data_IF_550551924016
#
_entry.id   IF_550551924016
#
_cell.length_a   1.000
_cell.length_b   1.000
_cell.length_c   1.000
_cell.angle_alpha   90.00
_cell.angle_beta   90.00
_cell.angle_gamma   90.00
#
_symmetry.space_group_name_H-M   'P 1'
#
loop_
_entity.id
_entity.type
_entity.pdbx_description
1 polymer ?
#
# COMPACT_ATOMS: atom_id res chain seq x y z
N UNK A 1 -27.19 5.62 0.99
CA UNK A 1 -26.96 4.22 0.32
C UNK A 1 -27.06 3.25 1.44
N UNK A 2 -27.78 1.75 1.10
CA UNK A 2 -27.93 0.85 2.11
C UNK A 2 -27.81 -0.30 1.03
N UNK A 3 -26.72 -1.01 2.10
CA UNK A 3 -25.95 -2.39 1.53
C UNK A 3 -27.27 -3.01 1.89
N UNK A 4 -27.75 -4.10 1.01
CA UNK A 4 -28.93 -4.93 1.47
C UNK A 4 -28.40 -6.09 1.02
N UNK A 5 -28.96 -7.33 0.96
CA UNK A 5 -28.17 -8.51 0.78
C UNK A 5 -28.46 -8.56 -1.12
N UNK A 6 -29.95 -7.97 -1.50
CA UNK A 6 -30.08 -8.12 -3.14
C UNK A 6 -28.98 -6.68 -3.83
N UNK A 7 -28.37 -6.02 -3.04
CA UNK A 7 -27.24 -5.43 -3.61
C UNK A 7 -27.40 -3.78 -3.23
N UNK A 8 -26.42 -3.06 -4.08
CA UNK A 8 -26.58 -1.64 -3.37
C UNK A 8 -27.99 -0.89 -3.78
N UNK A 9 -28.44 -0.54 -3.02
CA UNK A 9 -29.70 0.13 -3.34
C UNK A 9 -29.27 1.76 -3.10
N UNK A 10 -29.48 2.56 -4.39
CA UNK A 10 -28.92 3.86 -4.30
C UNK A 10 -30.19 4.60 -4.26
N UNK A 11 -30.63 5.26 -2.73
CA UNK A 11 -31.75 5.78 -2.52
C UNK A 11 -31.36 7.61 -2.42
N UNK A 12 -30.06 7.92 -2.98
CA UNK A 12 -29.53 9.29 -2.83
C UNK A 12 -28.62 9.37 -1.84
N UNK A 13 -27.43 10.17 -2.33
CA UNK A 13 -25.99 10.16 -1.35
C UNK A 13 -26.26 11.38 -0.62
N UNK A 14 -26.25 11.59 0.97
CA UNK A 14 -25.77 12.31 1.62
C UNK A 14 -23.90 12.51 2.09
N UNK A 15 -23.92 13.30 1.25
CA UNK A 15 -22.23 13.50 1.86
C UNK A 15 -21.97 14.26 2.83
N UNK A 16 -21.56 13.82 4.36
CA UNK A 16 -21.37 14.55 5.78
C UNK A 16 -19.90 15.46 5.72
N UNK A 17 -19.38 16.34 5.69
CA UNK A 17 -17.68 16.47 5.76
C UNK A 17 -17.72 17.25 6.71
N UNK A 18 -16.43 16.89 7.79
CA UNK A 18 -16.30 17.69 8.83
C UNK A 18 -15.24 18.18 8.74
N UNK A 19 -14.77 19.52 8.24
CA UNK A 19 -13.29 20.30 8.65
C UNK A 19 -13.10 20.75 9.31
N UNK A 20 -11.75 20.01 10.00
CA UNK A 20 -11.22 20.45 11.11
C UNK A 20 -10.16 21.43 10.62
N UNK A 21 -9.96 22.94 10.92
CA UNK A 21 -9.12 23.59 10.86
C UNK A 21 -8.05 23.78 11.61
N UNK A 22 -6.88 23.48 11.43
CA UNK A 22 -5.75 24.00 12.62
C UNK A 22 -5.26 25.45 12.42
N UNK A 23 -5.45 25.94 13.57
CA UNK A 23 -5.10 27.29 14.16
C UNK A 23 -3.49 27.36 14.43
N UNK A 24 -2.91 26.38 14.75
CA UNK A 24 -1.63 26.50 14.91
C UNK A 24 -0.50 25.27 14.19
N UNK A 25 -0.54 25.71 12.92
CA UNK A 25 0.07 24.92 11.99
C UNK A 25 1.07 24.02 12.49
N UNK A 26 2.39 24.92 13.02
CA UNK A 26 3.54 23.82 13.53
C UNK A 26 3.33 22.85 14.56
N UNK A 27 2.49 23.09 15.32
CA UNK A 27 1.94 21.83 16.26
C UNK A 27 1.63 20.58 15.30
N UNK A 28 0.50 20.82 14.14
CA UNK A 28 0.20 19.59 13.53
C UNK A 28 1.19 19.38 12.51
N UNK A 29 2.04 20.21 12.06
CA UNK A 29 3.27 19.62 11.52
C UNK A 29 4.28 18.69 12.80
N UNK A 30 4.68 19.06 13.66
CA UNK A 30 5.35 18.19 14.54
C UNK A 30 4.99 16.93 14.92
N UNK A 31 3.14 17.17 14.75
CA UNK A 31 2.71 15.30 15.27
C UNK A 31 2.83 14.64 13.92
N UNK A 32 3.90 15.03 13.03
CA UNK A 32 3.45 14.02 11.96
C UNK A 32 5.14 13.55 12.28
N UNK A 33 5.98 13.85 13.27
CA UNK A 33 7.09 13.16 13.53
C UNK A 33 7.16 12.74 14.82
N UNK A 34 6.11 12.68 15.31
CA UNK A 34 5.61 11.89 16.63
C UNK A 34 5.29 10.49 16.37
N UNK A 35 5.64 9.21 17.31
CA UNK A 35 5.10 8.32 17.44
C UNK A 35 3.54 8.14 17.66
N UNK A 36 3.03 7.11 17.07
CA UNK A 36 1.59 7.34 17.24
C UNK A 36 1.26 6.44 18.94
N UNK A 37 2.12 5.75 19.35
CA UNK A 37 2.64 5.38 20.37
C UNK A 37 2.87 5.52 21.56
N UNK A 38 2.51 5.32 22.46
CA UNK A 38 3.54 5.68 23.51
C UNK A 38 4.40 4.55 23.50
N UNK A 39 5.36 5.02 24.52
CA UNK A 39 6.84 4.15 24.33
C UNK A 39 7.09 2.96 24.43
N UNK A 40 6.34 2.61 25.43
CA UNK A 40 6.32 1.62 26.28
C UNK A 40 5.71 0.87 25.23
N UNK A 41 4.41 0.89 24.04
CA UNK A 41 4.06 -0.66 23.35
C UNK A 41 5.25 -0.44 22.33
N UNK A 42 6.36 0.10 22.03
CA UNK A 42 7.49 -0.10 21.32
C UNK A 42 8.54 -0.89 21.69
N UNK A 43 8.84 -0.56 22.99
CA UNK A 43 9.71 -1.83 23.82
C UNK A 43 9.04 -3.05 24.39
N UNK A 44 7.70 -2.94 24.46
CA UNK A 44 6.74 -3.90 25.10
C UNK A 44 5.28 -4.15 24.24
N UNK A 45 5.34 -4.74 22.82
CA UNK A 45 3.98 -4.77 22.05
C UNK A 45 3.07 -5.35 22.67
N UNK A 46 1.87 -4.89 22.73
CA UNK A 46 0.76 -5.52 22.91
C UNK A 46 0.56 -7.27 22.42
N UNK A 47 -0.16 -7.90 22.60
CA UNK A 47 -0.34 -9.61 22.20
C UNK A 47 -1.26 -9.21 21.67
N UNK A 48 -1.12 -10.22 19.95
CA UNK A 48 -2.25 -9.62 19.22
C UNK A 48 -3.63 -10.52 19.62
N UNK A 49 -3.59 -11.30 20.40
CA UNK A 49 -5.35 -11.79 20.91
C UNK A 49 -5.30 -10.81 22.03
N UNK A 50 -4.66 -9.82 23.40
CA UNK A 50 -4.98 -8.98 23.74
C UNK A 50 -5.49 -7.54 23.20
N UNK A 51 -4.81 -7.23 21.68
CA UNK A 51 -5.23 -6.15 21.05
C UNK A 51 -6.43 -6.37 20.54
N UNK A 52 -6.67 -7.29 20.08
CA UNK A 52 -8.32 -7.93 19.53
C UNK A 52 -9.12 -7.64 20.74
N UNK A 53 -8.81 -8.20 22.14
CA UNK A 53 -9.96 -7.82 22.95
C UNK A 53 -10.10 -6.33 23.48
N UNK A 54 -8.89 -5.49 23.26
CA UNK A 54 -8.84 -4.05 23.81
C UNK A 54 -9.54 -3.46 22.76
N UNK A 55 -9.67 -3.91 21.39
CA UNK A 55 -10.37 -3.20 20.38
C UNK A 55 -11.77 -3.59 20.30
N UNK A 56 -12.10 -5.23 20.74
CA UNK A 56 -13.61 -5.39 20.78
C UNK A 56 -14.37 -4.30 21.96
N UNK A 57 -13.46 -4.31 23.13
CA UNK A 57 -13.81 -3.46 24.47
C UNK A 57 -14.19 -1.76 24.34
N UNK A 58 -13.28 -1.75 23.24
CA UNK A 58 -13.14 -0.20 22.90
C UNK A 58 -14.21 -0.34 22.00
N UNK A 59 -14.65 -0.68 21.08
CA UNK A 59 -15.93 -1.24 20.17
C UNK A 59 -17.04 -0.65 20.98
N UNK A 60 -17.49 -1.83 21.68
CA UNK A 60 -18.31 -1.65 22.72
C UNK A 60 -18.34 -0.30 23.87
N UNK A 61 -17.78 0.53 24.30
CA UNK A 61 -17.70 1.72 24.88
C UNK A 61 -18.05 2.54 24.10
N UNK A 62 -17.48 2.73 22.70
CA UNK A 62 -17.80 3.64 21.98
C UNK A 62 -19.64 3.63 21.52
N UNK A 63 -19.95 2.41 20.97
CA UNK A 63 -21.25 2.24 20.38
C UNK A 63 -22.31 2.42 22.06
N UNK A 64 -22.16 2.26 23.22
CA UNK A 64 -23.01 2.51 24.20
C UNK A 64 -22.96 4.57 24.06
N UNK A 65 -21.45 4.65 24.19
CA UNK A 65 -21.52 6.45 24.62
C UNK A 65 -22.42 6.97 23.05
N UNK A 66 -22.19 6.52 21.63
CA UNK A 66 -22.34 7.06 20.75
C UNK A 66 -24.46 6.78 20.90
N UNK A 67 -24.87 5.90 21.01
CA UNK A 67 -26.10 5.60 21.67
C UNK A 67 -26.92 6.65 22.54
N UNK A 68 -25.95 6.84 23.38
CA UNK A 68 -26.36 8.42 24.13
C UNK A 68 -26.59 9.50 23.71
N UNK A 69 -25.92 9.82 22.74
CA UNK A 69 -25.53 10.92 21.75
C UNK A 69 -26.80 11.61 21.42
N UNK A 70 -26.59 12.80 21.40
CA UNK A 70 -28.01 13.52 20.30
C UNK A 70 -27.65 13.35 18.88
N UNK A 71 -27.93 13.64 17.78
CA UNK A 71 -28.42 12.43 17.51
C UNK A 71 -27.95 10.95 18.20
N UNK A 72 -29.07 9.77 18.51
CA UNK A 72 -28.64 8.84 19.13
C UNK A 72 -28.13 8.15 17.67
N UNK A 73 -26.84 7.28 17.50
CA UNK A 73 -26.39 6.63 16.42
C UNK A 73 -26.50 5.03 17.41
N UNK A 74 -27.57 4.06 16.64
CA UNK A 74 -27.88 2.82 16.54
C UNK A 74 -26.60 1.74 16.38
N UNK A 75 -25.85 1.32 17.46
CA UNK A 75 -24.99 0.11 17.62
C UNK A 75 -24.94 -0.11 16.33
N UNK A 76 -25.62 -1.06 15.52
CA UNK A 76 -25.27 -0.85 13.78
C UNK A 76 -24.53 -0.42 13.36
N UNK A 77 -25.22 1.31 13.32
CA UNK A 77 -24.23 1.89 12.61
C UNK A 77 -23.09 2.13 12.79
N UNK A 78 -22.70 1.96 14.06
CA UNK A 78 -21.20 2.38 15.15
C UNK A 78 -20.50 1.16 14.49
N UNK A 79 -21.19 0.00 14.90
CA UNK A 79 -20.45 -1.35 15.00
C UNK A 79 -19.78 -1.42 13.43
N UNK A 80 -20.83 -0.87 12.27
CA UNK A 80 -20.49 -0.32 10.75
C UNK A 80 -18.90 0.31 10.77
N UNK A 81 -19.03 1.08 11.21
CA UNK A 81 -18.30 2.49 11.45
C UNK A 81 -16.54 2.03 11.43
N UNK A 82 -16.65 0.69 12.70
CA UNK A 82 -15.65 0.57 13.67
C UNK A 82 -14.74 -0.65 12.66
N UNK A 83 -15.71 -0.97 11.66
CA UNK A 83 -15.59 -2.29 10.77
C UNK A 83 -14.71 -3.91 11.76
N UNK A 84 -15.96 -3.60 12.87
CA UNK A 84 -15.73 -4.91 13.64
C UNK A 84 -15.94 -6.07 12.98
N UNK A 85 -16.34 -6.74 11.76
CA UNK A 85 -16.01 -7.45 10.98
C UNK A 85 -14.71 -7.59 10.28
N UNK A 86 -14.03 -7.14 10.40
CA UNK A 86 -12.50 -6.60 9.69
C UNK A 86 -11.56 -8.07 9.52
N UNK A 87 -12.22 -9.27 10.68
CA UNK A 87 -11.64 -10.57 10.58
C UNK A 87 -12.00 -11.48 10.14
N UNK A 88 -13.70 -11.13 9.39
CA UNK A 88 -14.23 -12.06 8.66
C UNK A 88 -13.78 -11.84 6.88
N UNK A 89 -13.51 -13.03 6.43
CA UNK A 89 -13.42 -13.55 5.12
C UNK A 89 -14.34 -12.38 4.19
N UNK A 90 -13.92 -11.92 3.24
CA UNK A 90 -15.36 -11.31 2.14
C UNK A 90 -14.54 -11.58 0.85
N UNK A 91 -15.52 -12.33 -0.09
CA UNK A 91 -14.48 -12.09 -1.66
C UNK A 91 -14.83 -10.58 -2.05
N UNK A 92 -15.80 -10.03 -1.72
CA UNK A 92 -15.80 -8.93 -2.51
C UNK A 92 -14.57 -7.61 -1.91
N UNK A 93 -14.12 -7.68 -0.85
CA UNK A 93 -13.01 -7.24 0.00
C UNK A 93 -11.77 -7.54 -0.37
N UNK A 94 -11.81 -8.82 -0.71
CA UNK A 94 -10.01 -9.74 -1.52
C UNK A 94 -10.53 -8.95 -3.09
N UNK A 95 -10.86 -9.47 -3.76
CA UNK A 95 -11.08 -8.18 -5.42
C UNK A 95 -10.89 -7.17 -4.92
N UNK A 96 -11.16 -6.11 -3.96
CA UNK A 96 -10.85 -4.75 -4.15
C UNK A 96 -9.41 -4.82 -3.39
N UNK A 97 -8.94 -5.55 -2.80
CA UNK A 97 -7.99 -5.64 -2.18
C UNK A 97 -6.41 -5.65 -3.34
N UNK A 98 -7.18 -6.98 -4.15
CA UNK A 98 -6.41 -7.50 -5.60
C UNK A 98 -6.28 -6.38 -6.37
N UNK A 99 -7.11 -5.63 -6.85
CA UNK A 99 -7.24 -4.13 -7.57
C UNK A 99 -6.38 -3.26 -6.85
N UNK A 100 -6.42 -3.13 -5.79
CA UNK A 100 -5.55 -2.23 -5.36
C UNK A 100 -3.99 -2.18 -5.45
N UNK A 101 -3.70 -3.50 -5.58
CA UNK A 101 -2.71 -3.92 -5.57
C UNK A 101 -1.79 -3.76 -7.29
N UNK A 102 -3.25 -4.57 -8.33
CA UNK A 102 -2.64 -4.17 -9.61
C UNK A 102 -2.31 -2.69 -9.96
N UNK A 103 -3.58 -1.91 -9.41
CA UNK A 103 -3.11 -0.60 -9.66
C UNK A 103 -2.05 -0.06 -9.36
N UNK A 104 -1.41 -0.29 -7.81
CA UNK A 104 -0.05 -0.46 -7.51
C UNK A 104 1.31 -0.08 -8.73
N UNK A 105 1.03 -1.56 -9.46
CA UNK A 105 1.65 -2.07 -10.43
C UNK A 105 1.31 -1.25 -11.80
N UNK A 106 0.67 -0.72 -12.03
CA UNK A 106 0.33 0.28 -13.58
C UNK A 106 1.19 0.64 -13.46
N UNK A 107 1.72 1.82 -12.48
CA UNK A 107 3.01 2.67 -12.83
C UNK A 107 4.51 2.07 -13.38
N UNK A 108 4.63 1.29 -12.48
CA UNK A 108 5.26 0.31 -13.06
C UNK A 108 5.35 -0.42 -14.48
N UNK A 109 4.46 -0.57 -14.80
CA UNK A 109 4.25 -1.09 -16.36
C UNK A 109 4.17 0.56 -17.23
N UNK A 110 4.08 1.29 -16.66
CA UNK A 110 3.67 2.75 -17.88
C UNK A 110 5.08 2.72 -17.54
N UNK A 111 5.65 2.60 -16.55
CA UNK A 111 7.28 3.43 -16.95
C UNK A 111 7.92 2.63 -17.39
N UNK A 112 7.82 1.12 -17.59
CA UNK A 112 8.70 -0.13 -18.59
C UNK A 112 8.22 0.25 -19.81
N UNK A 113 6.85 0.58 -20.37
CA UNK A 113 6.28 0.97 -22.00
C UNK A 113 7.61 2.19 -22.20
N UNK A 114 7.06 2.93 -21.31
CA UNK A 114 8.04 4.65 -21.89
C UNK A 114 9.37 4.24 -22.04
N UNK A 115 9.96 3.49 -21.45
CA UNK A 115 11.17 2.64 -21.24
C UNK A 115 11.45 2.49 -22.77
N UNK A 116 10.46 1.36 -22.63
CA UNK A 116 10.64 0.64 -24.36
C UNK A 116 10.61 1.91 -25.11
N UNK A 117 9.95 3.16 -25.61
CA UNK A 117 9.45 3.71 -26.41
C UNK A 117 10.89 4.52 -26.44
N UNK A 118 11.68 4.88 -25.29
CA UNK A 118 12.59 5.61 -25.26
C UNK A 118 13.51 4.46 -26.35
N UNK A 119 14.05 3.14 -26.10
CA UNK A 119 14.88 2.36 -26.39
C UNK A 119 14.29 1.58 -28.30
N UNK A 120 13.35 2.35 -28.30
CA UNK A 120 12.97 2.31 -29.43
C UNK A 120 12.98 3.35 -30.47
N UNK A 121 12.89 4.63 -30.00
CA UNK A 121 13.70 6.01 -30.30
C UNK A 121 12.27 6.43 -31.01
N UNK A 122 11.09 6.13 -30.43
CA UNK A 122 9.62 6.44 -31.14
C UNK A 122 9.57 8.26 -30.86
N UNK A 123 10.12 9.08 -30.33
CA UNK A 123 10.16 10.41 -29.97
C UNK A 123 11.95 10.95 -30.00
N UNK A 124 12.84 11.21 -30.81
CA UNK A 124 13.94 11.02 -31.27
C UNK A 124 14.81 12.05 -30.09
N UNK A 125 14.07 13.68 -30.45
CA UNK A 125 14.16 14.46 -28.66
C UNK A 125 14.03 14.33 -27.87
N UNK A 126 13.00 13.24 -27.27
CA UNK A 126 12.81 13.19 -26.03
C UNK A 126 13.86 11.79 -25.45
N UNK A 127 14.35 11.02 -26.77
CA UNK A 127 15.72 10.34 -26.64
C UNK A 127 16.56 10.84 -26.25
N UNK A 128 17.39 11.68 -26.96
CA UNK A 128 18.19 12.29 -27.41
C UNK A 128 18.95 12.91 -25.54
N UNK A 129 17.71 14.11 -25.11
CA UNK A 129 17.77 14.44 -24.10
C UNK A 129 17.53 13.42 -22.90
N UNK A 130 17.04 12.51 -22.74
CA UNK A 130 17.37 11.14 -21.65
C UNK A 130 18.67 10.88 -21.30
N UNK A 131 19.57 10.54 -23.26
CA UNK A 131 20.63 9.87 -22.95
C UNK A 131 21.52 10.80 -22.48
N UNK A 132 21.26 12.49 -22.93
CA UNK A 132 22.46 13.51 -22.58
C UNK A 132 22.07 13.64 -20.82
N UNK A 133 20.80 13.66 -20.38
CA UNK A 133 20.67 13.47 -18.94
C UNK A 133 21.36 12.20 -18.26
N UNK A 134 21.40 11.20 -18.78
CA UNK A 134 22.02 10.08 -18.85
C UNK A 134 23.32 10.09 -18.92
N UNK A 135 23.94 10.47 -19.54
CA UNK A 135 25.50 10.66 -19.41
C UNK A 135 26.13 11.59 -18.39
N UNK A 136 25.07 13.25 -17.83
CA UNK A 136 25.55 13.98 -16.95
C UNK A 136 25.50 13.54 -15.86
N UNK A 137 24.36 12.20 -15.51
CA UNK A 137 24.14 11.88 -14.32
C UNK A 137 25.50 10.57 -13.84
N UNK A 138 25.92 10.18 -15.19
CA UNK A 138 27.18 9.13 -14.79
C UNK A 138 28.06 9.80 -14.94
N UNK A 139 28.66 11.00 -15.48
CA UNK A 139 29.92 11.88 -15.60
C UNK A 139 29.73 12.24 -13.91
N UNK A 140 28.54 12.51 -13.54
CA UNK A 140 28.68 13.29 -12.32
C UNK A 140 27.48 12.76 -11.26
N UNK A 141 28.25 11.56 -10.29
CA UNK A 141 27.18 11.10 -9.45
C UNK A 141 26.48 11.55 -8.12
N UNK A 142 26.90 13.03 -7.58
CA UNK A 142 26.77 13.17 -6.15
C UNK A 142 25.17 13.88 -7.32
N UNK A 143 25.17 14.28 -8.82
CA UNK A 143 23.93 14.87 -8.82
C UNK A 143 22.54 13.86 -9.32
N UNK A 144 22.97 12.73 -8.68
CA UNK A 144 21.92 11.50 -8.81
C UNK A 144 20.80 11.73 -7.87
N UNK A 145 21.23 12.22 -6.45
CA UNK A 145 20.14 12.51 -5.04
C UNK A 145 19.44 13.65 -5.29
N UNK A 146 20.37 14.76 -6.29
CA UNK A 146 19.71 15.85 -5.85
C UNK A 146 18.49 16.16 -7.28
N UNK A 147 19.12 15.62 -8.37
CA UNK A 147 18.08 15.35 -9.48
C UNK A 147 16.76 14.34 -8.84
N UNK A 148 17.04 12.99 -8.28
CA UNK A 148 16.10 11.99 -7.36
C UNK A 148 14.63 13.24 -6.95
N UNK A 149 15.48 13.87 -5.96
CA UNK A 149 14.49 14.76 -4.90
C UNK A 149 13.90 15.98 -5.38
N UNK A 150 14.68 16.74 -6.67
CA UNK A 150 13.93 17.82 -7.68
C UNK A 150 12.87 16.99 -8.49
N UNK A 151 13.10 15.49 -9.22
CA UNK A 151 11.96 15.16 -10.25
C UNK A 151 11.00 14.77 -8.60
N UNK A 152 11.02 14.24 -7.39
CA UNK A 152 10.05 13.95 -6.71
C UNK A 152 9.24 15.81 -6.16
N UNK A 153 9.96 16.43 -6.37
CA UNK A 153 9.47 17.79 -5.92
C UNK A 153 8.53 18.24 -7.12
N UNK A 154 9.18 17.87 -8.02
CA UNK A 154 8.70 18.42 -9.27
C UNK A 154 6.81 18.00 -9.56
N UNK A 155 6.92 16.35 -9.20
CA UNK A 155 6.12 15.48 -9.57
C UNK A 155 5.23 15.93 -8.20
N UNK A 156 5.57 16.49 -7.19
CA UNK A 156 4.82 16.58 -5.88
C UNK A 156 3.87 17.86 -6.58
N UNK A 157 4.87 19.02 -6.80
CA UNK A 157 4.16 20.57 -7.19
C UNK A 157 3.40 20.30 -8.45
N UNK A 158 3.83 19.56 -9.68
CA UNK A 158 2.74 19.16 -10.38
C UNK A 158 1.53 18.82 -10.20
N UNK A 159 1.31 18.03 -9.24
CA UNK A 159 -0.16 16.77 -8.59
C UNK A 159 -0.56 17.99 -7.94
N UNK A 160 0.05 19.06 -6.88
CA UNK A 160 -0.62 19.79 -6.58
C UNK A 160 -1.76 20.76 -7.19
N UNK A 161 -1.38 20.56 -8.39
CA UNK A 161 -2.85 21.54 -9.49
C UNK A 161 -3.81 20.42 -9.38
N UNK A 162 -3.42 19.50 -9.47
CA UNK A 162 -4.62 17.88 -9.79
C UNK A 162 -4.93 17.45 -8.29
N UNK A 163 -4.47 17.63 -6.78
CA UNK A 163 -4.76 17.80 -5.64
C UNK A 163 -6.54 17.29 -5.37
N UNK A 164 -6.93 16.44 -4.88
CA UNK A 164 -7.94 16.19 -4.11
C UNK A 164 -8.70 17.31 -3.74
N UNK A 165 -9.65 18.16 -4.49
CA UNK A 165 -10.20 19.63 -3.08
C UNK A 165 -11.33 18.82 -2.18
N UNK A 166 -12.29 17.79 -2.79
CA UNK A 166 -13.05 17.22 -2.25
C UNK A 166 -12.80 16.39 -0.62
N UNK A 167 -14.00 16.19 0.55
CA UNK A 167 -13.00 15.21 1.06
C UNK A 167 -13.33 13.81 1.00
N UNK A 168 -12.18 12.90 1.28
CA UNK A 168 -12.89 11.78 0.53
C UNK A 168 -14.00 10.99 1.53
N UNK A 169 -14.44 10.68 0.26
CA UNK A 169 -15.82 10.15 0.55
C UNK A 169 -15.69 8.47 0.30
N UNK A 170 -16.73 7.64 0.66
CA UNK A 170 -17.19 6.36 0.74
C UNK A 170 -16.74 6.08 -0.97
N UNK A 171 -16.18 5.21 -1.62
CA UNK A 171 -15.53 4.83 -3.13
C UNK A 171 -16.32 3.66 -3.23
N UNK A 172 -17.37 3.57 -3.84
CA UNK A 172 -18.45 2.45 -4.81
C UNK A 172 -17.41 1.77 -5.16
N UNK A 173 -16.84 2.34 -6.05
CA UNK A 173 -16.25 1.32 -7.24
C UNK A 173 -14.53 1.22 -6.62
N UNK A 174 -14.04 1.98 -5.89
CA UNK A 174 -13.20 0.99 -5.28
C UNK A 174 -13.32 0.05 -4.55
N UNK A 175 -14.19 0.08 -3.75
CA UNK A 175 -14.77 -0.87 -2.68
C UNK A 175 -15.23 -1.88 -3.76
N UNK A 176 -15.55 -2.33 -4.82
CA UNK A 176 -16.02 -2.96 -5.71
C UNK A 176 -17.33 -3.42 -5.97
N UNK A 177 -18.37 -2.39 -4.87
CA UNK A 177 -19.68 -2.37 -4.44
C UNK A 177 -21.09 -2.07 -5.54
N UNK A 178 -20.29 -1.64 -6.67
CA UNK A 178 -21.14 -1.64 -7.97
C UNK A 178 -21.21 -3.16 -8.97
N UNK A 179 -20.33 -3.62 -8.84
CA UNK A 179 -20.28 -4.67 -9.29
C UNK A 179 -20.14 -5.69 -8.42
N UNK A 180 -20.98 -5.75 -7.81
CA UNK A 180 -21.02 -7.04 -6.82
C UNK A 180 -22.02 -7.91 -6.80
N UNK A 181 -21.81 -9.40 -6.86
CA UNK A 181 -22.83 -10.39 -6.99
C UNK A 181 -23.82 -10.08 -6.10
N UNK A 182 -24.96 -10.34 -6.38
CA UNK A 182 -26.05 -10.45 -5.22
C UNK A 182 -25.46 -11.77 -3.85
N UNK A 183 -24.93 -12.55 -4.40
CA UNK A 183 -24.36 -13.85 -3.30
C UNK A 183 -23.02 -13.49 -2.52
N UNK A 184 -22.52 -12.66 -3.09
CA UNK A 184 -20.86 -12.02 -2.83
C UNK A 184 -20.92 -11.13 -1.12
N UNK A 185 -23.02 -10.29 -1.33
CA UNK A 185 -23.22 -9.44 -0.26
C UNK A 185 -23.81 -10.24 0.42
N UNK A 186 -24.83 -11.16 -0.06
CA UNK A 186 -25.47 -12.19 1.03
C UNK A 186 -24.07 -12.98 1.77
N UNK A 187 -22.47 -13.40 1.33
CA UNK A 187 -21.72 -13.79 1.98
C UNK A 187 -21.99 -12.75 3.13
N UNK A 188 -21.13 -11.64 2.85
CA UNK A 188 -21.09 -10.75 3.79
C UNK A 188 -21.84 -10.81 4.93
N UNK A 189 -23.21 -11.07 4.58
CA UNK A 189 -24.37 -11.02 5.45
C UNK A 189 -24.98 -12.48 6.40
N UNK A 190 -23.68 -13.31 6.05
CA UNK A 190 -24.12 -14.91 6.75
C UNK A 190 -23.26 -14.44 7.90
N UNK A 191 -23.75 -15.71 8.94
CA UNK A 191 -23.20 -15.60 10.15
C UNK A 191 -22.49 -16.54 10.50
N UNK A 192 -21.46 -16.60 11.46
CA UNK A 192 -20.83 -18.10 11.15
C UNK A 192 -20.83 -18.61 12.98
N UNK A 193 -21.34 -19.72 12.61
CA UNK A 193 -21.70 -20.64 11.61
C UNK A 193 -22.30 -20.45 10.58
N UNK A 194 -22.26 -20.63 9.58
CA UNK A 194 -23.13 -20.29 7.85
C UNK A 194 -24.66 -21.19 7.95
N UNK A 195 -25.80 -20.30 7.96
CA UNK A 195 -26.74 -20.64 7.94
C UNK A 195 -27.32 -21.27 6.39
N UNK A 196 -26.35 -21.39 5.47
CA UNK A 196 -26.94 -21.45 4.14
C UNK A 196 -26.73 -22.53 3.39
N UNK A 197 -27.87 -23.49 2.94
CA UNK A 197 -27.96 -24.56 2.31
C UNK A 197 -26.65 -25.09 1.65
N UNK A 198 -26.29 -26.22 1.29
CA UNK A 198 -24.76 -26.93 1.40
C UNK A 198 -24.80 -26.86 -0.30
N UNK A 199 -25.30 -26.48 -0.82
CA UNK A 199 -25.20 -26.21 -2.78
C UNK A 199 -24.89 -24.96 -2.73
N UNK A 200 -25.24 -24.22 -1.94
CA UNK A 200 -24.40 -22.36 -2.38
C UNK A 200 -23.37 -22.63 -1.50
N UNK A 201 -23.10 -22.86 -0.77
CA UNK A 201 -21.67 -23.14 0.04
C UNK A 201 -20.77 -23.82 -0.83
N UNK A 202 -21.04 -24.86 -1.40
CA UNK A 202 -20.19 -25.49 -2.42
C UNK A 202 -20.01 -24.62 -3.93
N UNK A 203 -21.07 -23.73 -3.90
CA UNK A 203 -20.76 -22.65 -5.33
C UNK A 203 -20.19 -21.75 -4.62
N UNK A 204 -19.82 -21.21 -4.08
CA UNK A 204 -19.05 -20.27 -2.94
C UNK A 204 -17.76 -20.69 -2.96
N UNK A 205 -17.77 -21.56 -2.48
CA UNK A 205 -16.02 -22.31 -2.92
C UNK A 205 -15.55 -22.60 -4.17
N UNK A 206 -16.01 -23.22 -5.05
CA UNK A 206 -15.52 -23.32 -6.24
C UNK A 206 -15.63 -21.67 -6.98
N UNK A 207 -16.12 -21.07 -6.21
CA UNK A 207 -15.57 -19.39 -7.14
C UNK A 207 -14.48 -18.79 -6.27
N UNK A 208 -14.44 -19.27 -4.76
CA UNK A 208 -13.21 -18.53 -4.41
C UNK A 208 -12.02 -19.57 -5.15
N UNK A 209 -12.54 -20.91 -5.20
CA UNK A 209 -11.23 -21.95 -5.97
C UNK A 209 -10.68 -21.15 -7.32
N UNK A 210 -11.49 -20.57 -8.08
CA UNK A 210 -11.36 -19.74 -9.24
C UNK A 210 -10.36 -18.85 -9.40
N UNK A 211 -11.14 -17.59 -8.04
CA UNK A 211 -9.93 -16.41 -7.83
C UNK A 211 -9.02 -16.63 -7.09
N UNK A 212 -8.48 -18.09 -5.88
CA UNK A 212 -7.42 -18.27 -5.92
C UNK A 212 -6.36 -19.10 -6.93
N UNK A 213 -7.09 -19.80 -7.66
CA UNK A 213 -5.92 -19.94 -9.11
C UNK A 213 -5.74 -19.23 -10.15
N UNK A 214 -6.09 -17.70 -10.26
CA UNK A 214 -5.60 -16.35 -10.69
C UNK A 214 -4.65 -15.62 -10.12
N UNK A 215 -4.80 -16.25 -9.08
CA UNK A 215 -3.95 -15.56 -7.81
C UNK A 215 -2.59 -16.39 -7.62
N UNK A 216 -2.97 -17.60 -7.94
CA UNK A 216 -1.68 -19.21 -7.87
C UNK A 216 -0.86 -18.91 -9.04
N UNK A 217 -1.37 -18.71 -10.40
CA UNK A 217 -1.09 -18.03 -11.62
C UNK A 217 0.14 -17.08 -11.45
N UNK A 218 -0.59 -15.90 -10.89
CA UNK A 218 0.35 -14.60 -10.52
C UNK A 218 1.73 -15.23 -9.76
N UNK A 219 1.23 -15.64 -8.75
CA UNK A 219 2.43 -15.98 -7.42
C UNK A 219 3.05 -17.06 -8.27
N UNK A 220 2.95 -18.05 -9.01
CA UNK A 220 3.78 -18.87 -9.74
C UNK A 220 4.30 -18.73 -10.71
N UNK A 221 4.04 -17.23 -11.47
CA UNK A 221 5.49 -16.85 -12.23
C UNK A 221 5.86 -15.90 -11.83
N UNK A 222 5.42 -15.73 -10.62
CA UNK A 222 6.51 -14.47 -9.56
C UNK A 222 7.23 -15.60 -8.80
N UNK A 223 7.27 -16.74 -8.57
CA UNK A 223 8.02 -17.94 -7.80
C UNK A 223 8.91 -18.23 -9.40
N UNK A 224 8.45 -18.67 -10.00
CA UNK A 224 9.90 -18.83 -11.39
C UNK A 224 10.17 -18.28 -12.08
N UNK A 225 10.23 -16.36 -11.53
CA UNK A 225 11.03 -15.59 -11.89
C UNK A 225 12.25 -15.62 -10.88
N UNK A 226 11.92 -15.93 -9.70
CA UNK A 226 12.68 -16.16 -8.49
C UNK A 226 13.78 -16.96 -8.41
N UNK A 227 13.05 -18.41 -9.03
CA UNK A 227 14.00 -19.33 -9.17
C UNK A 227 14.33 -19.34 -9.96
N UNK A 228 14.47 -18.39 -11.38
CA UNK A 228 15.24 -17.99 -12.42
C UNK A 228 16.66 -17.19 -11.94
N UNK A 229 16.23 -15.95 -10.78
CA UNK A 229 17.29 -15.18 -10.58
C UNK A 229 18.07 -16.13 -9.75
N UNK A 230 17.47 -16.62 -8.53
CA UNK A 230 18.33 -17.87 -7.89
C UNK A 230 19.49 -18.39 -8.90
N UNK A 231 18.81 -19.22 -9.75
CA UNK A 231 19.74 -19.97 -10.95
C UNK A 231 20.59 -19.07 -11.50
N UNK A 232 21.07 -17.80 -11.39
CA UNK A 232 22.24 -17.07 -11.89
C UNK A 232 23.17 -17.51 -10.82
N UNK A 233 22.87 -17.23 -9.50
CA UNK A 233 23.88 -17.77 -9.04
C UNK A 233 24.25 -19.17 -8.27
N UNK A 234 23.17 -20.44 -9.19
CA UNK A 234 23.28 -21.31 -7.96
C UNK A 234 24.48 -22.84 -8.76
N UNK A 235 25.30 -21.82 -10.12
CA UNK A 235 25.93 -22.46 -11.03
C UNK A 235 25.02 -23.70 -11.95
N UNK A 236 23.76 -23.43 -11.62
CA UNK A 236 22.82 -24.69 -12.74
C UNK A 236 22.89 -24.68 -14.07
N UNK A 237 23.31 -23.54 -14.92
CA UNK A 237 23.58 -23.06 -15.98
C UNK A 237 25.13 -21.87 -15.90
N UNK A 238 26.38 -23.38 -15.79
CA UNK A 238 27.81 -22.69 -15.89
C UNK A 238 27.83 -21.34 -16.86
N UNK A 239 27.14 -21.15 -17.99
CA UNK A 239 27.38 -20.67 -18.78
C UNK A 239 26.79 -18.91 -18.71
N UNK A 240 25.42 -18.99 -17.99
CA UNK A 240 24.95 -17.81 -17.69
C UNK A 240 25.68 -16.99 -16.18
N UNK A 241 25.78 -18.35 -15.38
CA UNK A 241 26.22 -17.76 -13.79
C UNK A 241 27.77 -17.25 -14.10
N UNK A 242 28.44 -17.72 -14.60
CA UNK A 242 29.90 -17.26 -15.42
C UNK A 242 29.67 -15.86 -15.93
N UNK A 243 28.58 -15.80 -16.93
CA UNK A 243 28.39 -14.13 -17.74
C UNK A 243 27.53 -13.39 -16.82
N UNK A 244 27.14 -13.74 -15.62
CA UNK A 244 26.43 -13.04 -14.44
C UNK A 244 27.37 -12.70 -13.68
N UNK A 245 28.14 -13.63 -13.02
CA UNK A 245 29.23 -13.30 -12.15
C UNK A 245 30.67 -12.10 -12.92
N UNK A 246 30.70 -12.73 -14.24
CA UNK A 246 32.07 -11.31 -14.54
C UNK A 246 30.96 -10.00 -14.75
N UNK A 247 29.50 -9.99 -15.16
CA UNK A 247 29.20 -8.90 -15.03
C UNK A 247 29.17 -7.72 -14.22
N UNK A 248 28.52 -9.10 -12.90
CA UNK A 248 28.72 -8.13 -11.75
C UNK A 248 29.74 -8.02 -11.13
N UNK A 249 31.11 -8.74 -11.31
CA UNK A 249 32.51 -7.87 -11.05
C UNK A 249 32.95 -6.59 -11.45
N UNK A 250 32.42 -6.70 -13.15
CA UNK A 250 32.53 -5.45 -13.89
C UNK A 250 31.49 -4.44 -13.45
N UNK A 251 30.51 -4.69 -12.92
CA UNK A 251 29.44 -3.37 -12.64
C UNK A 251 29.65 -3.27 -11.26
N UNK A 252 30.29 -3.85 -10.31
CA UNK A 252 31.10 -3.49 -8.96
C UNK A 252 32.27 -2.56 -8.85
N UNK A 253 33.50 -3.22 -9.85
CA UNK A 253 34.84 -2.02 -10.26
C UNK A 253 34.33 -0.53 -10.78
N UNK A 254 33.28 -0.67 -11.90
CA UNK A 254 32.52 0.80 -11.61
C UNK A 254 32.03 1.50 -10.55
N UNK A 255 31.11 0.99 -9.64
CA UNK A 255 30.74 1.32 -9.00
C UNK A 255 31.55 1.86 -7.85
N UNK A 256 32.75 1.06 -7.54
CA UNK A 256 33.79 1.28 -7.12
C UNK A 256 34.17 2.39 -7.15
N UNK A 257 34.98 3.08 -8.51
CA UNK A 257 35.77 3.89 -9.52
C UNK A 257 34.65 4.51 -9.34
N UNK A 258 33.06 4.81 -9.50
CA UNK A 258 32.48 5.64 -9.13
C UNK A 258 32.03 6.63 -7.93
N UNK A 259 32.06 7.92 -7.40
CA UNK A 259 32.40 8.46 -5.87
C UNK A 259 30.72 8.59 -5.56
N UNK A 260 30.61 7.09 -4.78
CA UNK A 260 29.38 6.67 -4.09
C UNK A 260 30.19 6.46 -2.64
N UNK A 261 31.06 7.26 -2.46
CA UNK A 261 31.79 6.82 -1.36
C UNK A 261 31.28 7.74 -0.06
N UNK A 262 30.64 8.62 -0.05
CA UNK A 262 30.32 9.53 0.63
C UNK A 262 28.79 9.30 1.21
N UNK A 263 27.65 8.80 0.03
CA UNK A 263 26.51 8.18 0.75
C UNK A 263 26.90 6.68 1.55
N UNK A 264 27.73 5.78 0.81
CA UNK A 264 27.81 4.36 1.48
C UNK A 264 28.43 4.68 2.67
N UNK A 265 29.76 5.69 3.11
CA UNK A 265 30.19 5.91 4.31
C UNK A 265 29.27 6.35 5.26
N UNK A 266 28.06 7.52 4.94
CA UNK A 266 27.05 7.99 5.79
C UNK A 266 26.45 6.62 6.23
N UNK A 267 25.33 5.92 5.05
CA UNK A 267 24.43 5.06 5.66
C UNK A 267 25.34 3.61 6.36
N UNK A 268 26.36 3.54 5.79
CA UNK A 268 27.56 2.44 6.38
C UNK A 268 27.23 2.97 8.12
N UNK A 269 27.79 4.10 8.42
CA UNK A 269 28.12 4.78 9.54
C UNK A 269 26.70 4.73 10.59
N UNK A 270 25.22 4.76 9.66
CA UNK A 270 24.19 4.65 10.31
C UNK A 270 23.80 3.54 10.67
N UNK A 271 23.85 2.51 9.47
CA UNK A 271 23.68 1.21 10.07
C UNK A 271 23.82 0.14 10.75
N UNK A 272 25.23 0.96 10.75
CA UNK A 272 26.82 0.00 11.79
C UNK A 272 27.02 0.64 13.51
N UNK A 273 26.22 1.79 13.34
CA UNK A 273 25.57 2.40 14.89
C UNK A 273 25.30 1.36 15.73
N UNK A 274 26.02 1.46 16.90
CA UNK A 274 26.11 1.11 18.47
C UNK A 274 24.98 0.88 18.55
N UNK A 275 24.70 -0.49 19.21
CA UNK A 275 22.99 -0.68 19.68
C UNK A 275 22.49 0.02 20.93
N UNK A 276 23.02 0.72 21.48
CA UNK A 276 23.39 1.69 22.57
C UNK A 276 22.63 2.86 21.76
N UNK A 277 23.06 3.42 20.39
CA UNK A 277 22.50 4.54 19.99
C UNK A 277 21.20 4.31 19.25
N UNK A 278 20.79 3.02 19.37
CA UNK A 278 19.69 2.82 18.20
C UNK A 278 18.37 3.28 19.04
N UNK A 279 17.82 4.04 18.55
CA UNK A 279 16.39 4.23 19.16
C UNK A 279 15.30 3.13 18.70
N UNK A 280 14.91 2.30 19.81
CA UNK A 280 13.27 1.81 20.33
C UNK A 280 12.59 2.43 19.25
N UNK A 281 12.30 3.20 19.03
CA UNK A 281 11.46 4.15 18.55
C UNK A 281 11.50 4.32 17.00
N UNK A 282 10.25 3.78 16.18
CA UNK A 282 10.08 4.12 14.82
C UNK A 282 11.02 5.62 14.46
N UNK A 283 11.63 5.88 13.34
CA UNK A 283 11.77 6.66 12.98
C UNK A 283 11.04 7.58 12.45
N UNK A 284 11.77 9.03 12.65
CA UNK A 284 10.52 10.50 11.74
C UNK A 284 10.41 10.05 10.87
N UNK A 285 10.51 9.50 9.57
CA UNK A 285 10.68 9.12 8.26
C UNK A 285 9.15 7.91 7.73
N UNK A 286 9.41 7.10 8.76
CA UNK A 286 8.35 6.12 8.96
C UNK A 286 7.33 6.76 10.20
N UNK A 287 7.08 7.41 10.89
CA UNK A 287 5.80 7.87 11.69
C UNK A 287 5.36 8.93 10.45
N UNK A 288 5.84 9.49 9.58
CA UNK A 288 5.36 10.52 8.61
C UNK A 288 4.44 9.47 7.45
N UNK A 289 5.50 8.66 6.94
CA UNK A 289 4.65 7.63 6.30
C UNK A 289 3.38 6.74 6.74
N UNK A 290 3.43 6.43 8.27
CA UNK A 290 2.44 5.88 8.84
C UNK A 290 1.25 6.45 8.71
N UNK A 291 1.43 8.01 8.95
CA UNK A 291 0.70 9.09 9.16
C UNK A 291 -0.43 9.58 7.65
N UNK A 292 0.22 9.08 6.81
CA UNK A 292 -0.10 9.48 5.29
C UNK A 292 -1.78 8.65 5.25
N UNK A 293 -2.55 9.39 4.24
CA UNK A 293 -3.79 8.73 4.05
C UNK A 293 -3.78 7.90 3.35
N UNK A 294 -4.75 6.72 3.39
CA UNK A 294 -4.70 5.45 2.57
C UNK A 294 -6.29 5.41 2.15
N UNK A 295 -6.04 4.60 1.18
CA UNK A 295 -7.29 4.30 0.30
C UNK A 295 -8.20 3.46 0.73
N UNK A 296 -7.61 2.33 2.02
CA UNK A 296 -8.53 1.94 3.21
C UNK A 296 -9.28 2.43 3.56
N UNK A 297 -9.56 3.79 3.76
CA UNK A 297 -10.46 4.51 4.65
C UNK A 297 -11.24 4.86 3.35
N UNK A 298 -11.36 4.55 2.40
CA UNK A 298 -12.50 5.04 1.22
C UNK A 298 -13.41 4.06 1.31
N UNK A 299 -12.82 2.80 1.72
CA UNK A 299 -13.39 1.43 1.50
C UNK A 299 -14.48 1.08 2.13
N UNK A 300 -15.87 0.82 1.41
CA UNK A 300 -17.30 0.51 2.01
C UNK A 300 -17.50 -0.89 2.79
#
# INVERSE_FOLDING_TARGET
MALNPSGLKKTGELHLAVRFTCTAWSNMLAMYAKPLLPKMHYTHPISVLQLDYLRFQAMQMVAARLGRAEPPLKREVVEYMLDVDSHMFSLRRSKANFNRITSLFSGVVAVGKWMDGICKWKNPLTTILVHVLFLILVCYPELILPTVFLYLFMIGLWNYRRRPRKPPHMDTVLSYAEQVHPDELDEEFDTFPTTKPGDIVRMRYDRLRSVAGRVQTVVGDLATQGERAQALLSWRDPRATAIFILLSFIVAVVLYVTPFQVVAVVLGLYLLRHPRFRSKQPSVPFNFYKRLPAKSDMLL
#
